data_IF_211566502041
#
_entry.id   IF_211566502041
#
_cell.length_a   1.000
_cell.length_b   1.000
_cell.length_c   1.000
_cell.angle_alpha   90.00
_cell.angle_beta   90.00
_cell.angle_gamma   90.00
#
_symmetry.space_group_name_H-M   'P 1'
#
loop_
_entity.id
_entity.type
_entity.pdbx_description
1 polymer ?
#
# COMPACT_ATOMS: atom_id res chain seq x y z
N UNK A 1 29.77 12.94 -14.33
CA UNK A 1 28.98 13.91 -13.96
C UNK A 1 27.45 12.70 -13.37
N UNK A 2 27.38 12.53 -12.15
CA UNK A 2 26.15 11.35 -12.10
C UNK A 2 24.71 12.25 -12.39
N UNK A 3 24.49 11.87 -13.55
CA UNK A 3 22.61 12.21 -13.38
C UNK A 3 22.03 11.12 -12.66
N UNK A 4 22.04 11.53 -11.37
CA UNK A 4 21.25 11.16 -10.24
C UNK A 4 19.93 11.17 -11.45
N UNK A 5 19.54 9.77 -11.63
CA UNK A 5 17.99 9.64 -12.01
C UNK A 5 17.41 9.70 -10.91
N UNK A 6 16.62 11.06 -11.04
CA UNK A 6 15.28 11.44 -10.16
C UNK A 6 14.26 10.69 -10.01
N UNK A 7 13.98 9.84 -8.86
CA UNK A 7 12.92 8.44 -8.63
C UNK A 7 12.02 9.18 -9.29
N UNK A 8 10.85 8.59 -10.08
CA UNK A 8 9.89 8.40 -10.53
C UNK A 8 8.84 8.57 -9.91
N UNK A 9 7.78 9.71 -9.73
CA UNK A 9 6.70 9.68 -8.68
C UNK A 9 5.40 9.52 -9.59
N UNK A 10 4.52 9.02 -9.73
CA UNK A 10 3.23 8.48 -10.46
C UNK A 10 1.73 8.92 -9.48
N UNK A 11 1.07 9.09 -9.72
CA UNK A 11 -0.68 8.73 -9.52
C UNK A 11 -0.63 7.15 -10.24
N UNK A 12 -1.66 6.23 -8.70
CA UNK A 12 -1.94 4.83 -8.93
C UNK A 12 -3.04 4.89 -10.24
N UNK A 13 -3.41 5.93 -10.56
CA UNK A 13 -4.36 6.50 -11.66
C UNK A 13 -3.20 6.14 -13.15
N UNK A 14 -2.16 6.50 -13.63
CA UNK A 14 -1.22 6.30 -14.15
C UNK A 14 -0.88 5.37 -14.94
N UNK A 15 -1.21 3.88 -13.66
CA UNK A 15 -0.74 3.08 -13.50
C UNK A 15 -1.64 1.76 -14.39
N UNK A 16 -1.12 0.86 -15.04
CA UNK A 16 -2.24 -0.34 -15.59
C UNK A 16 -1.47 -1.87 -15.05
N UNK A 17 -2.13 -2.19 -14.04
CA UNK A 17 -2.47 -3.65 -13.39
C UNK A 17 -2.38 -4.51 -14.32
N UNK A 18 -1.22 -5.29 -14.70
CA UNK A 18 -1.92 -6.46 -15.93
C UNK A 18 -1.27 -8.37 -15.23
N UNK A 19 -2.54 -8.51 -15.46
CA UNK A 19 -2.29 -10.01 -14.74
C UNK A 19 -3.38 -10.65 -14.66
N UNK A 20 -3.69 -12.42 -14.38
CA UNK A 20 -4.43 -12.83 -13.45
C UNK A 20 -4.05 -12.86 -11.67
N UNK A 21 -2.80 -13.59 -11.53
CA UNK A 21 -2.94 -14.30 -10.60
C UNK A 21 -1.38 -13.19 -10.13
N UNK A 22 -0.25 -12.44 -10.49
CA UNK A 22 0.75 -11.87 -10.18
C UNK A 22 0.31 -10.68 -11.01
N UNK A 23 -0.65 -9.66 -11.07
CA UNK A 23 -0.57 -7.92 -11.35
C UNK A 23 0.68 -7.30 -11.23
N UNK A 24 0.95 -7.08 -12.48
CA UNK A 24 2.41 -6.44 -12.47
C UNK A 24 2.09 -5.15 -12.89
N UNK A 25 2.38 -3.75 -12.63
CA UNK A 25 2.12 -2.10 -12.59
C UNK A 25 2.83 -2.00 -13.42
N UNK A 26 2.30 -1.06 -14.95
CA UNK A 26 3.09 -0.50 -15.84
C UNK A 26 2.08 0.46 -15.82
N UNK A 27 3.61 2.01 -16.20
CA UNK A 27 2.93 3.14 -16.37
C UNK A 27 2.50 3.10 -17.77
N UNK A 28 1.41 3.70 -17.61
CA UNK A 28 0.39 4.08 -19.35
C UNK A 28 1.25 4.30 -20.24
N UNK A 29 1.47 3.61 -21.42
CA UNK A 29 2.43 4.07 -22.67
C UNK A 29 3.73 3.20 -22.72
N UNK A 30 4.08 2.30 -21.07
CA UNK A 30 5.23 1.92 -21.67
C UNK A 30 5.17 0.14 -21.64
N UNK A 31 6.42 -0.58 -21.63
CA UNK A 31 6.06 -1.58 -21.70
C UNK A 31 6.80 -2.50 -20.93
N UNK A 32 7.96 -1.94 -20.24
CA UNK A 32 8.19 -2.19 -19.27
C UNK A 32 7.62 -1.70 -17.39
N UNK A 33 7.77 -3.07 -16.19
CA UNK A 33 7.07 -3.02 -15.03
C UNK A 33 8.29 -1.63 -14.73
N UNK A 34 6.47 -1.11 -13.85
CA UNK A 34 6.96 0.24 -13.37
C UNK A 34 7.81 0.30 -12.03
N UNK A 35 9.46 1.26 -12.19
CA UNK A 35 10.10 1.23 -11.07
C UNK A 35 10.17 3.06 -10.33
N UNK A 36 9.64 2.91 -9.18
CA UNK A 36 9.10 4.18 -8.73
C UNK A 36 8.40 4.32 -7.72
N UNK A 37 7.95 5.43 -7.83
CA UNK A 37 7.28 5.64 -6.27
C UNK A 37 5.74 6.03 -6.75
N UNK A 38 4.59 5.27 -5.89
CA UNK A 38 3.71 6.30 -6.15
C UNK A 38 2.90 7.15 -5.15
N UNK A 39 2.49 7.92 -5.32
CA UNK A 39 1.67 9.02 -4.32
C UNK A 39 0.32 9.34 -4.84
N UNK A 40 -0.58 9.56 -4.31
CA UNK A 40 -2.28 9.71 -4.58
C UNK A 40 -2.11 10.76 -2.96
N UNK A 41 -3.05 11.79 -3.63
CA UNK A 41 -3.89 13.00 -2.91
C UNK A 41 -5.56 13.13 -2.89
N UNK A 42 -5.50 13.19 -1.63
CA UNK A 42 -7.16 14.13 -1.61
C UNK A 42 -7.76 14.98 -2.28
N UNK A 43 -8.59 15.73 -2.51
CA UNK A 43 -9.12 16.81 -2.94
C UNK A 43 -8.89 18.08 -2.40
N UNK A 44 -8.43 17.52 -1.19
CA UNK A 44 -8.00 18.84 0.13
C UNK A 44 -6.85 18.72 0.14
N UNK A 45 -5.88 17.95 -0.63
CA UNK A 45 -4.47 18.25 -0.76
C UNK A 45 -3.57 17.45 0.33
N UNK A 46 -3.95 16.56 0.79
CA UNK A 46 -3.68 15.23 1.86
C UNK A 46 -3.22 14.46 1.06
N UNK A 47 -2.12 13.63 1.84
CA UNK A 47 -1.72 12.63 1.05
C UNK A 47 -2.99 11.33 1.33
N UNK A 48 -3.52 10.42 0.59
CA UNK A 48 -4.10 9.18 0.13
C UNK A 48 -3.33 7.95 0.84
N UNK A 49 -2.13 7.99 -0.08
CA UNK A 49 -1.40 7.22 -0.20
C UNK A 49 0.16 7.06 -0.70
N UNK A 50 1.31 6.19 -0.32
CA UNK A 50 2.59 6.68 -0.95
C UNK A 50 3.06 5.27 -0.59
N UNK A 51 3.98 4.83 -1.76
CA UNK A 51 4.64 3.47 -1.77
C UNK A 51 5.53 3.15 -2.81
N UNK A 52 6.23 2.36 -2.51
CA UNK A 52 7.45 2.04 -3.87
C UNK A 52 7.08 0.97 -4.57
N UNK A 53 7.43 1.10 -5.90
CA UNK A 53 7.01 -0.08 -6.74
C UNK A 53 8.98 -0.51 -7.19
N UNK A 54 8.78 -1.72 -7.23
CA UNK A 54 9.89 -2.44 -8.08
C UNK A 54 9.23 -3.30 -9.03
N UNK A 55 10.15 -3.61 -10.61
CA UNK A 55 9.91 -4.34 -11.56
C UNK A 55 8.28 -4.68 -11.63
N UNK A 56 7.38 -3.38 -11.44
CA UNK A 56 6.14 -3.58 -11.33
C UNK A 56 4.85 -4.22 -9.61
N UNK A 57 5.91 -4.44 -9.18
CA UNK A 57 5.35 -4.83 -7.54
C UNK A 57 5.48 -4.00 -6.71
N UNK A 58 4.62 -3.90 -6.00
CA UNK A 58 4.90 -3.36 -4.32
C UNK A 58 5.92 -3.52 -3.80
N UNK A 59 7.00 -2.80 -3.22
CA UNK A 59 8.37 -3.43 -2.60
C UNK A 59 8.50 -2.07 -1.36
N UNK A 60 8.93 -2.55 -0.44
CA UNK A 60 9.45 -1.82 0.78
C UNK A 60 7.81 -0.99 1.60
N UNK A 61 8.41 -0.01 2.06
CA UNK A 61 7.13 0.72 2.84
C UNK A 61 6.29 1.57 1.60
N UNK A 62 4.85 1.23 2.68
CA UNK A 62 3.70 1.48 2.14
C UNK A 62 3.56 2.13 3.22
N UNK A 63 2.74 3.49 3.09
CA UNK A 63 1.83 4.20 3.84
C UNK A 63 0.61 4.63 3.43
N UNK A 64 -0.94 5.15 4.11
CA UNK A 64 -1.88 5.63 3.86
C UNK A 64 -2.34 6.48 4.95
N UNK A 65 -3.07 7.24 4.72
CA UNK A 65 -3.94 8.28 5.27
C UNK A 65 -5.02 8.76 5.32
N UNK A 66 -5.88 9.03 6.91
CA UNK A 66 -7.50 9.54 6.51
C UNK A 66 -7.50 10.84 5.99
N UNK A 67 -8.41 10.74 5.45
CA UNK A 67 -8.64 12.70 4.80
C UNK A 67 -8.64 13.74 6.14
N UNK A 68 -8.53 13.23 7.28
CA UNK A 68 -8.29 14.10 8.44
C UNK A 68 -6.78 14.41 8.40
N UNK A 69 -6.16 13.83 7.69
CA UNK A 69 -4.82 13.64 7.64
C UNK A 69 -3.87 12.76 8.66
N UNK A 70 -4.42 11.69 9.43
CA UNK A 70 -4.24 10.92 10.65
C UNK A 70 -3.73 9.62 9.66
N UNK A 71 -2.59 9.26 9.74
CA UNK A 71 -2.11 7.29 9.33
C UNK A 71 -3.23 6.96 9.95
N UNK A 72 -3.84 5.94 8.58
CA UNK A 72 -4.01 5.13 8.73
C UNK A 72 -3.50 3.53 8.63
N UNK A 73 -2.43 3.24 7.50
CA UNK A 73 -1.82 2.39 7.85
C UNK A 73 -0.12 2.82 7.88
N UNK A 74 0.38 1.81 8.22
CA UNK A 74 2.07 1.40 7.89
C UNK A 74 2.23 -0.06 7.51
N UNK A 75 2.76 -0.03 6.31
CA UNK A 75 2.91 -1.65 5.86
C UNK A 75 4.20 -1.80 5.51
N UNK A 76 4.80 -3.23 5.24
CA UNK A 76 6.13 -3.31 4.82
C UNK A 76 5.83 -4.53 3.98
N UNK A 77 5.92 -4.50 2.34
CA UNK A 77 5.55 -5.35 1.43
C UNK A 77 7.49 -5.39 0.69
N UNK A 78 7.14 -6.83 0.31
CA UNK A 78 8.08 -7.27 -0.36
C UNK A 78 7.46 -8.42 -1.48
N UNK A 79 7.65 -8.06 -2.99
CA UNK A 79 6.89 -8.66 -4.83
C UNK A 79 5.72 -8.99 -3.90
N UNK A 80 4.95 -7.46 -3.59
CA UNK A 80 3.27 -7.55 -3.43
C UNK A 80 2.71 -8.56 -2.15
N UNK A 81 3.91 -8.90 -1.30
CA UNK A 81 3.85 -9.97 -0.01
C UNK A 81 3.89 -8.98 0.84
N UNK A 82 2.07 -8.98 1.82
CA UNK A 82 2.36 -8.20 3.13
C UNK A 82 3.15 -8.95 4.52
N UNK A 83 4.38 -7.84 4.60
CA UNK A 83 5.33 -8.87 5.83
C UNK A 83 4.76 -8.26 6.59
N UNK A 84 4.36 -7.18 7.16
CA UNK A 84 4.77 -6.55 8.50
C UNK A 84 3.27 -5.38 8.07
N UNK A 85 2.19 -5.15 9.15
CA UNK A 85 1.65 -3.85 8.93
C UNK A 85 0.93 -3.10 10.49
N UNK A 86 0.96 -1.61 10.47
CA UNK A 86 0.45 -1.08 11.78
C UNK A 86 -0.83 -0.32 11.24
N UNK A 87 -2.01 -0.47 12.05
CA UNK A 87 -3.43 0.52 11.91
C UNK A 87 -3.49 1.07 12.62
N UNK A 88 -3.87 2.06 12.70
CA UNK A 88 -4.82 3.05 13.28
C UNK A 88 -6.40 3.53 13.10
N UNK A 89 -7.17 3.68 13.68
CA UNK A 89 -8.04 4.74 13.79
C UNK A 89 -8.56 5.56 13.30
N UNK A 90 -9.34 6.23 12.86
CA UNK A 90 -9.33 7.64 12.58
C UNK A 90 -9.51 9.10 13.68
N UNK A 91 -9.69 8.45 14.92
CA UNK A 91 -9.40 8.98 16.04
C UNK A 91 -7.81 9.18 16.44
N UNK A 92 -7.13 7.83 15.78
CA UNK A 92 -5.63 8.41 15.90
C UNK A 92 -4.85 6.97 16.85
N UNK A 93 -5.95 6.52 17.60
CA UNK A 93 -5.70 5.43 18.47
C UNK A 93 -4.94 3.85 17.34
N UNK A 94 -4.30 3.05 18.02
CA UNK A 94 -3.72 1.79 17.32
C UNK A 94 -5.17 1.18 16.96
N UNK A 95 -5.21 0.26 16.23
CA UNK A 95 -6.28 -0.63 15.91
C UNK A 95 -5.78 -2.06 16.74
N UNK A 96 -6.56 -2.05 18.09
CA UNK A 96 -6.22 -3.26 18.93
C UNK A 96 -6.21 -4.78 18.27
N UNK A 97 -6.45 -5.07 17.02
CA UNK A 97 -6.89 -6.28 16.96
C UNK A 97 -5.74 -6.75 15.52
N UNK A 98 -5.39 -5.42 14.40
CA UNK A 98 -4.22 -5.61 14.03
C UNK A 98 -3.22 -6.35 14.26
N UNK A 99 -2.53 -7.26 13.61
CA UNK A 99 -1.26 -7.94 14.34
C UNK A 99 -0.60 -9.20 13.44
N UNK A 100 -0.47 -8.42 12.26
CA UNK A 100 0.28 -8.96 11.05
C UNK A 100 2.35 -9.26 11.58
N UNK A 101 2.51 -10.35 11.89
CA UNK A 101 4.00 -10.66 12.53
C UNK A 101 4.78 -10.13 11.24
N UNK A 102 5.79 -10.53 11.43
CA UNK A 102 7.18 -10.17 10.27
C UNK A 102 7.27 -11.27 9.42
N UNK A 103 6.64 -12.49 9.19
CA UNK A 103 6.30 -13.23 8.76
C UNK A 103 5.23 -13.22 7.17
N UNK A 104 4.18 -11.73 7.83
CA UNK A 104 2.87 -11.53 6.91
C UNK A 104 1.91 -12.26 7.41
N UNK A 105 1.93 -12.72 8.49
CA UNK A 105 0.86 -13.65 9.38
C UNK A 105 0.02 -13.17 10.15
N UNK A 106 -1.00 -13.01 9.74
CA UNK A 106 -1.77 -12.24 11.30
C UNK A 106 -3.39 -11.40 10.88
N UNK A 107 -4.05 -10.61 11.14
CA UNK A 107 -4.77 -10.21 10.81
C UNK A 107 -4.78 -8.67 10.47
N UNK A 108 -5.46 -8.57 9.56
CA UNK A 108 -5.74 -6.86 9.29
C UNK A 108 -6.68 -6.51 9.19
N UNK A 109 -7.22 -5.63 9.81
CA UNK A 109 -8.24 -4.56 9.81
C UNK A 109 -8.13 -3.41 8.81
N UNK A 110 -9.23 -2.68 7.84
CA UNK A 110 -9.70 -1.25 7.44
C UNK A 110 -10.48 -1.10 7.81
N UNK A 111 -10.37 0.04 8.09
CA UNK A 111 -11.39 1.04 8.92
C UNK A 111 -11.84 2.28 7.72
N UNK A 112 -12.93 2.51 7.30
CA UNK A 112 -13.23 4.06 7.00
C UNK A 112 -13.31 5.27 7.70
N UNK A 113 -13.34 6.23 7.06
CA UNK A 113 -12.99 7.96 7.68
C UNK A 113 -14.09 7.71 8.89
N UNK A 114 -15.02 7.56 9.05
CA UNK A 114 -16.12 7.60 10.16
C UNK A 114 -15.66 6.51 11.11
N UNK A 115 -14.50 5.54 11.20
CA UNK A 115 -14.08 4.75 12.20
C UNK A 115 -14.75 3.41 11.80
N UNK A 116 -15.97 3.27 10.98
CA UNK A 116 -16.53 2.18 10.64
C UNK A 116 -15.50 0.30 10.36
N UNK A 117 -15.89 -0.32 10.72
CA UNK A 117 -14.47 -1.76 10.44
C UNK A 117 -15.22 -2.15 8.99
N UNK A 118 -14.68 -2.03 7.84
CA UNK A 118 -15.10 -2.37 6.55
C UNK A 118 -14.42 -3.57 6.27
N UNK A 119 -13.28 -4.05 6.20
CA UNK A 119 -12.98 -5.40 5.77
C UNK A 119 -11.87 -5.67 7.13
N UNK A 120 -12.15 -7.10 7.21
CA UNK A 120 -11.06 -8.16 7.65
C UNK A 120 -9.75 -9.08 7.02
N UNK A 121 -9.20 -9.16 6.84
CA UNK A 121 -8.35 -9.93 6.45
C UNK A 121 -7.62 -10.87 6.81
N UNK A 122 -7.25 -12.19 6.96
CA UNK A 122 -6.50 -13.18 7.25
C UNK A 122 -5.10 -13.29 6.51
N UNK A 123 -3.93 -13.04 6.54
CA UNK A 123 -2.73 -13.44 5.94
C UNK A 123 -1.96 -14.64 6.56
N UNK A 124 -1.13 -15.23 5.91
CA UNK A 124 -0.11 -16.29 5.97
C UNK A 124 1.08 -16.52 5.15
N UNK A 125 1.96 -15.83 5.19
CA UNK A 125 3.33 -15.52 4.35
C UNK A 125 2.70 -14.94 3.33
N UNK A 126 1.95 -13.62 3.51
CA UNK A 126 2.03 -12.62 3.43
C UNK A 126 0.77 -12.64 2.18
N UNK A 127 0.06 -13.91 2.16
CA UNK A 127 -0.81 -13.79 1.27
C UNK A 127 -1.97 -13.77 1.61
N UNK A 128 -3.19 -13.16 1.16
CA UNK A 128 -4.88 -13.33 2.17
C UNK A 128 -5.07 -14.68 2.01
N UNK A 129 -6.13 -15.19 3.03
CA UNK A 129 -6.24 -16.62 2.93
C UNK A 129 -7.99 -16.25 2.91
N UNK A 130 -8.62 -16.73 2.27
CA UNK A 130 -9.97 -16.74 2.41
C UNK A 130 -11.23 -17.85 3.31
N UNK A 131 -11.46 -17.51 4.00
CA UNK A 131 -11.79 -19.00 4.99
C UNK A 131 -13.36 -19.71 3.94
#
# INVERSE_FOLDING_TARGET
MDRGMKEKVVSANELKFIGEDDEIAYLSGEDTPFTGKVEDFYDNGQKVEEGNYKDGKLEGLYTSWYENGQKREESNWRDDKLMAALVWKPNGEKCPVTNIDKHGTGIRIWYEDDGTEEFRWTFKEGDIIED
#
